data_IF_367532874894
#
_entry.id   IF_367532874894
#
_cell.length_a   1.000
_cell.length_b   1.000
_cell.length_c   1.000
_cell.angle_alpha   90.00
_cell.angle_beta   90.00
_cell.angle_gamma   90.00
#
_symmetry.space_group_name_H-M   'P 1'
#
loop_
_entity.id
_entity.type
_entity.pdbx_description
1 polymer ?
#
# COMPACT_ATOMS: atom_id res chain seq x y z
N UNK A 1 -19.30 -4.36 17.93
CA UNK A 1 -19.39 -4.86 16.80
C UNK A 1 -17.58 -4.51 16.01
N UNK A 2 -16.92 -5.40 16.01
CA UNK A 2 -15.44 -4.97 15.64
C UNK A 2 -15.21 -4.79 14.07
N UNK A 3 -15.21 -3.75 13.28
CA UNK A 3 -14.85 -3.41 12.03
C UNK A 3 -14.28 -4.34 11.06
N UNK A 4 -13.11 -5.04 11.60
CA UNK A 4 -12.33 -5.82 11.20
C UNK A 4 -12.74 -6.81 10.55
N UNK A 5 -13.79 -7.56 11.35
CA UNK A 5 -14.39 -9.42 10.88
C UNK A 5 -14.83 -8.85 9.95
N UNK A 6 -14.98 -8.02 9.36
CA UNK A 6 -15.99 -7.70 7.57
C UNK A 6 -14.68 -8.04 6.48
N UNK A 7 -13.75 -7.92 6.97
CA UNK A 7 -12.63 -7.64 6.44
C UNK A 7 -11.76 -8.60 5.37
N UNK A 8 -11.64 -8.97 4.56
CA UNK A 8 -10.58 -10.03 4.26
C UNK A 8 -9.06 -9.43 4.05
N UNK A 9 -8.45 -9.89 5.14
CA UNK A 9 -6.89 -9.29 4.95
C UNK A 9 -6.55 -10.81 5.18
N UNK A 10 -5.17 -10.70 4.54
CA UNK A 10 -3.85 -11.47 4.29
C UNK A 10 -2.78 -11.34 4.99
N UNK A 11 -2.07 -11.56 5.47
CA UNK A 11 -0.22 -11.64 5.69
C UNK A 11 0.05 -12.13 4.88
N UNK A 12 1.01 -11.12 3.81
CA UNK A 12 2.41 -11.87 3.31
C UNK A 12 3.74 -11.92 3.73
N UNK A 13 4.59 -12.24 4.28
CA UNK A 13 5.89 -11.93 3.88
C UNK A 13 6.35 -11.91 2.68
N UNK A 14 6.36 -12.25 1.67
CA UNK A 14 6.86 -12.10 0.47
C UNK A 14 6.38 -11.51 -0.59
N UNK A 15 5.49 -10.89 0.40
CA UNK A 15 5.58 -8.96 -0.49
C UNK A 15 5.95 -7.81 -0.06
N UNK A 16 6.77 -7.25 -0.48
CA UNK A 16 7.58 -5.76 -0.29
C UNK A 16 8.62 -5.61 -1.63
N UNK A 17 8.86 -4.74 -1.19
CA UNK A 17 10.25 -3.89 -2.57
C UNK A 17 9.43 -3.43 -4.01
N UNK A 18 8.82 -3.18 -4.30
CA UNK A 18 8.51 -2.76 -5.65
C UNK A 18 9.48 -1.54 -5.53
N UNK A 19 9.01 -1.05 -4.77
CA UNK A 19 9.59 0.56 -4.52
C UNK A 19 10.87 0.68 -3.41
N UNK A 20 11.45 1.70 -3.71
CA UNK A 20 12.99 2.13 -2.78
C UNK A 20 12.63 2.94 -1.55
N UNK A 21 11.23 3.48 -1.87
CA UNK A 21 11.17 4.90 -1.37
C UNK A 21 9.95 4.31 0.21
N UNK A 22 9.78 3.02 0.16
CA UNK A 22 8.35 2.55 1.16
C UNK A 22 9.79 1.99 2.48
N UNK A 23 9.12 2.27 3.87
CA UNK A 23 10.22 2.33 5.21
C UNK A 23 9.51 1.53 5.71
N UNK A 24 8.34 1.02 5.46
CA UNK A 24 7.72 0.12 6.45
C UNK A 24 6.66 -0.75 5.90
N UNK A 25 5.21 -1.16 6.79
CA UNK A 25 4.47 -1.58 5.81
C UNK A 25 3.84 -1.10 4.82
N UNK A 26 4.14 -2.08 3.75
CA UNK A 26 3.04 -1.98 2.21
C UNK A 26 1.87 -2.83 2.15
N UNK A 27 0.57 -2.50 1.13
CA UNK A 27 -0.39 -3.68 1.28
C UNK A 27 -0.78 -3.15 -0.04
N UNK A 28 -1.92 -4.56 -0.96
CA UNK A 28 -2.57 -4.00 -1.85
C UNK A 28 -3.64 -4.51 -1.76
N UNK A 29 -4.16 -3.92 -2.86
CA UNK A 29 -5.57 -4.41 -2.30
C UNK A 29 -6.27 -5.24 -4.19
N UNK A 30 -6.25 -6.76 -4.27
CA UNK A 30 -6.97 -7.40 -5.12
C UNK A 30 -8.36 -7.54 -5.47
N UNK A 31 -8.88 -7.44 -6.49
CA UNK A 31 -10.38 -7.78 -6.69
C UNK A 31 -10.55 -8.72 -7.37
N UNK A 32 -11.67 -9.59 -7.52
CA UNK A 32 -11.87 -10.69 -8.06
C UNK A 32 -12.82 -9.84 -9.17
N UNK A 33 -12.54 -10.08 -10.61
CA UNK A 33 -13.49 -9.77 -11.76
C UNK A 33 -13.14 -11.25 -12.65
N UNK A 34 -13.99 -11.36 -12.70
CA UNK A 34 -14.76 -13.23 -13.10
C UNK A 34 -13.86 -14.35 -12.31
N UNK A 35 -12.64 -14.72 -13.28
CA UNK A 35 -12.11 -15.72 -12.87
C UNK A 35 -10.70 -15.33 -12.71
N UNK A 36 -10.53 -13.95 -12.52
CA UNK A 36 -9.27 -13.29 -12.56
C UNK A 36 -9.23 -12.56 -11.22
N UNK A 37 -8.00 -12.37 -10.90
CA UNK A 37 -7.38 -11.71 -9.85
C UNK A 37 -7.01 -10.38 -10.21
N UNK A 38 -7.35 -9.49 -9.85
CA UNK A 38 -6.67 -8.06 -10.65
C UNK A 38 -6.41 -6.66 -9.54
N UNK A 39 -4.89 -6.57 -9.20
CA UNK A 39 -4.71 -5.31 -8.39
C UNK A 39 -5.09 -4.16 -9.01
N UNK A 40 -5.43 -3.45 -7.86
CA UNK A 40 -6.40 -2.09 -8.33
C UNK A 40 -5.62 -0.83 -7.25
N UNK A 41 -5.03 -1.70 -5.93
CA UNK A 41 -4.42 -0.41 -5.06
C UNK A 41 -3.18 -0.70 -4.97
N UNK A 42 -2.66 -0.21 -4.67
CA UNK A 42 -1.01 -0.33 -4.35
C UNK A 42 -0.89 0.85 -3.29
N UNK A 43 -0.02 0.30 -1.98
CA UNK A 43 0.18 1.25 -0.83
C UNK A 43 1.64 0.94 0.08
N UNK A 44 1.27 2.31 0.80
CA UNK A 44 2.50 1.64 1.87
C UNK A 44 3.04 3.13 2.10
N UNK A 45 3.55 2.22 3.69
CA UNK A 45 4.28 3.79 4.79
C UNK A 45 5.64 4.23 3.77
N UNK A 46 5.98 5.54 3.98
CA UNK A 46 7.22 6.10 3.07
C UNK A 46 7.22 7.40 3.79
N UNK A 47 8.03 7.39 5.15
CA UNK A 47 8.45 8.12 5.84
C UNK A 47 9.50 9.55 5.37
N UNK A 48 10.57 8.77 4.65
CA UNK A 48 11.89 9.54 4.34
C UNK A 48 11.25 10.05 3.32
N UNK A 49 10.47 9.52 2.33
CA UNK A 49 10.50 9.97 1.27
C UNK A 49 10.23 11.54 1.11
N UNK A 50 9.05 12.30 1.76
CA UNK A 50 9.08 13.85 1.60
C UNK A 50 10.40 15.12 2.37
N UNK A 51 11.47 14.08 2.79
CA UNK A 51 12.66 14.70 3.33
C UNK A 51 12.97 14.22 1.92
N UNK A 52 13.74 13.54 1.49
CA UNK A 52 14.66 12.87 -0.17
C UNK A 52 14.09 13.46 -0.86
N UNK A 53 12.75 14.47 -0.62
CA UNK A 53 12.22 15.78 -1.61
C UNK A 53 12.81 16.88 -1.52
N UNK A 54 13.38 17.32 -0.84
CA UNK A 54 13.63 18.48 -0.50
C UNK A 54 12.96 19.24 1.03
N UNK A 55 12.01 18.56 1.57
CA UNK A 55 11.66 18.81 3.16
C UNK A 55 13.13 18.93 4.24
N UNK A 56 12.63 20.06 4.81
CA UNK A 56 13.75 20.26 6.26
C UNK A 56 13.24 19.09 6.96
N UNK A 57 11.82 18.76 7.16
CA UNK A 57 11.66 17.74 8.58
C UNK A 57 11.61 16.52 7.97
N UNK A 58 11.92 15.76 8.64
CA UNK A 58 11.26 14.17 8.65
C UNK A 58 9.84 14.20 8.94
N UNK A 59 8.77 13.55 7.74
CA UNK A 59 7.34 13.81 7.90
C UNK A 59 6.69 12.30 8.02
N UNK A 60 6.55 11.47 8.63
CA UNK A 60 5.60 10.05 8.57
C UNK A 60 4.57 9.96 7.37
N UNK A 61 4.69 9.41 6.54
CA UNK A 61 3.71 9.37 5.45
C UNK A 61 3.18 7.96 5.21
N UNK A 62 1.58 7.92 4.56
CA UNK A 62 1.22 6.65 4.37
C UNK A 62 0.42 7.10 3.03
N UNK A 63 -0.01 6.07 2.37
CA UNK A 63 -0.72 6.49 1.22
C UNK A 63 -1.05 5.20 0.40
N UNK A 64 -1.82 5.28 -0.77
CA UNK A 64 -2.05 4.05 -1.89
C UNK A 64 -2.01 5.07 -2.96
N UNK A 65 -1.84 4.61 -4.29
CA UNK A 65 -2.72 4.80 -5.46
C UNK A 65 -3.76 3.47 -6.05
N UNK A 66 -4.87 4.36 -6.71
CA UNK A 66 -5.74 2.89 -7.17
C UNK A 66 -5.65 3.44 -8.42
N UNK A 67 -5.44 2.28 -8.96
CA UNK A 67 -5.53 2.50 -10.03
C UNK A 67 -7.25 2.51 -10.84
N UNK A 68 -7.47 3.21 -11.91
CA UNK A 68 -8.75 3.52 -11.95
C UNK A 68 -9.63 2.89 -13.59
N UNK A 69 -8.23 2.28 -14.18
CA UNK A 69 -8.06 1.71 -15.62
C UNK A 69 -8.76 0.05 -15.59
N UNK A 70 -8.79 -0.31 -14.30
CA UNK A 70 -8.86 -1.98 -14.19
C UNK A 70 -10.16 -2.27 -14.12
#
# INVERSE_FOLDING_TARGET
QNKLSKLNVEFSASFGRELEYYTGMVFKIDIKNKSKKINIINGGRYDKLIFDLGSKKQVPAVGAALNLNY
#
